data_IF_128482661550
#
_entry.id   IF_128482661550
#
_cell.length_a   1.000
_cell.length_b   1.000
_cell.length_c   1.000
_cell.angle_alpha   90.00
_cell.angle_beta   90.00
_cell.angle_gamma   90.00
#
_symmetry.space_group_name_H-M   'P 1'
#
loop_
_entity.id
_entity.type
_entity.pdbx_description
1 polymer ?
#
# COMPACT_ATOMS: atom_id res chain seq x y z
N UNK A 1 -33.99 -4.31 -64.93
CA UNK A 1 -33.07 -5.03 -65.54
C UNK A 1 -31.86 -5.58 -64.58
N UNK A 2 -31.19 -6.96 -64.57
CA UNK A 2 -30.42 -7.10 -63.74
C UNK A 2 -29.30 -5.99 -63.23
N UNK A 3 -28.46 -6.80 -62.14
CA UNK A 3 -27.25 -7.16 -61.89
C UNK A 3 -27.44 -7.79 -60.49
N UNK A 4 -27.12 -8.75 -60.06
CA UNK A 4 -26.66 -9.68 -58.86
C UNK A 4 -25.71 -9.92 -59.23
N UNK A 5 -24.50 -9.60 -58.37
CA UNK A 5 -22.95 -10.16 -58.31
C UNK A 5 -22.66 -9.81 -56.69
N UNK A 6 -22.39 -11.65 -56.62
CA UNK A 6 -21.93 -12.35 -55.18
C UNK A 6 -20.75 -11.91 -54.85
N UNK A 7 -19.76 -11.56 -53.79
CA UNK A 7 -18.83 -11.72 -53.51
C UNK A 7 -19.05 -12.04 -52.25
N UNK A 8 -18.34 -13.51 -51.67
CA UNK A 8 -17.72 -14.48 -50.95
C UNK A 8 -17.27 -13.50 -50.07
N UNK A 9 -17.40 -13.15 -48.56
CA UNK A 9 -16.81 -12.81 -47.84
C UNK A 9 -15.95 -13.57 -47.06
N UNK A 10 -14.80 -13.97 -47.43
CA UNK A 10 -13.67 -14.80 -46.83
C UNK A 10 -13.60 -14.34 -45.28
N UNK A 11 -14.10 -14.98 -44.30
CA UNK A 11 -13.96 -15.27 -43.13
C UNK A 11 -12.14 -15.67 -42.73
N UNK A 12 -11.26 -14.39 -42.90
CA UNK A 12 -9.72 -14.94 -42.23
C UNK A 12 -9.76 -15.03 -41.21
N UNK A 13 -9.74 -15.89 -40.33
CA UNK A 13 -9.43 -16.32 -38.86
C UNK A 13 -8.33 -16.08 -38.77
N UNK A 14 -7.82 -14.87 -38.18
CA UNK A 14 -6.32 -14.93 -37.74
C UNK A 14 -6.47 -15.48 -36.04
N UNK A 15 -5.94 -16.54 -36.48
CA UNK A 15 -5.42 -16.88 -34.71
C UNK A 15 -4.37 -16.63 -34.29
N UNK A 16 -4.74 -15.50 -33.38
CA UNK A 16 -3.13 -14.75 -32.55
C UNK A 16 -3.31 -16.06 -31.73
N UNK A 17 -1.91 -16.88 -31.99
CA UNK A 17 -1.49 -17.49 -31.18
C UNK A 17 -0.34 -17.16 -29.97
N UNK A 18 -1.49 -16.29 -29.12
CA UNK A 18 -0.36 -15.81 -27.64
C UNK A 18 0.12 -17.22 -27.11
N UNK A 19 1.69 -16.80 -27.67
CA UNK A 19 2.93 -17.36 -27.11
C UNK A 19 2.48 -16.91 -25.88
N UNK A 20 1.65 -17.44 -24.48
CA UNK A 20 1.94 -17.02 -23.35
C UNK A 20 3.46 -17.81 -23.16
N UNK A 21 4.49 -16.91 -22.70
CA UNK A 21 5.65 -17.13 -22.77
C UNK A 21 5.46 -18.26 -20.83
N UNK A 22 6.24 -19.13 -20.49
CA UNK A 22 5.86 -19.89 -19.23
C UNK A 22 7.28 -19.08 -18.75
N UNK A 23 6.81 -18.04 -18.32
CA UNK A 23 7.92 -17.10 -17.43
C UNK A 23 7.05 -17.82 -16.00
N UNK A 24 7.69 -17.98 -14.99
CA UNK A 24 7.22 -18.17 -13.42
C UNK A 24 6.98 -16.86 -13.07
N UNK A 25 5.62 -16.58 -13.38
CA UNK A 25 5.02 -15.52 -12.89
C UNK A 25 5.15 -15.80 -11.28
N UNK A 26 5.93 -14.99 -10.54
CA UNK A 26 5.98 -14.76 -8.98
C UNK A 26 5.19 -13.36 -9.13
N UNK A 27 3.80 -14.39 -8.90
CA UNK A 27 3.03 -14.07 -8.21
C UNK A 27 3.14 -13.17 -6.64
N UNK A 28 2.59 -12.75 -6.20
CA UNK A 28 2.87 -11.70 -4.85
C UNK A 28 2.06 -12.92 -3.91
N UNK A 29 3.51 -13.92 -3.49
CA UNK A 29 2.84 -14.93 -2.21
C UNK A 29 4.29 -15.06 -1.69
N UNK A 30 4.69 -15.14 -0.56
CA UNK A 30 5.55 -15.44 0.37
C UNK A 30 5.40 -16.15 1.67
N UNK A 31 5.63 -16.76 2.61
CA UNK A 31 5.89 -17.48 3.64
C UNK A 31 5.74 -16.72 5.10
N UNK A 32 6.61 -15.08 4.83
CA UNK A 32 6.17 -14.28 6.18
C UNK A 32 6.14 -12.78 5.55
N UNK A 33 4.81 -12.44 6.29
CA UNK A 33 5.00 -10.58 6.26
C UNK A 33 4.59 -10.43 7.44
N UNK A 34 5.06 -8.75 7.35
CA UNK A 34 5.09 -7.82 8.26
C UNK A 34 4.51 -6.63 7.75
N UNK A 35 3.31 -6.30 9.27
CA UNK A 35 2.69 -4.88 8.80
C UNK A 35 2.69 -4.21 9.87
N UNK A 36 3.00 -2.55 9.50
CA UNK A 36 2.99 -1.78 10.93
C UNK A 36 1.23 -1.09 10.47
N UNK A 37 0.76 -0.47 11.40
CA UNK A 37 -0.74 -0.59 11.54
C UNK A 37 -0.68 0.84 10.20
N UNK A 38 -2.07 0.61 9.74
CA UNK A 38 -2.50 2.26 8.77
C UNK A 38 -2.92 3.11 10.09
N UNK A 39 -3.26 4.25 9.33
CA UNK A 39 -3.85 5.49 10.14
C UNK A 39 -5.32 5.29 10.34
N UNK A 40 -6.02 4.98 11.19
CA UNK A 40 -7.29 5.59 11.87
C UNK A 40 -8.23 6.84 12.35
N UNK A 41 -9.32 7.45 12.24
CA UNK A 41 -9.57 8.50 12.62
C UNK A 41 -10.40 8.76 14.15
N UNK A 42 -10.21 7.12 14.84
CA UNK A 42 -10.69 7.00 16.36
C UNK A 42 -12.03 6.81 16.05
N UNK A 43 -13.04 6.66 15.09
CA UNK A 43 -13.91 6.69 14.90
C UNK A 43 -14.31 5.30 14.56
N UNK A 44 -14.39 3.95 15.06
CA UNK A 44 -14.67 3.07 14.99
C UNK A 44 -15.74 2.70 13.91
N UNK A 45 -16.96 3.65 13.84
CA UNK A 45 -17.65 3.05 12.18
C UNK A 45 -17.23 3.46 11.30
N UNK A 46 -16.12 3.86 11.31
CA UNK A 46 -15.69 4.53 9.61
C UNK A 46 -14.82 3.76 8.81
N UNK A 47 -14.26 3.17 9.64
CA UNK A 47 -13.33 1.89 8.82
C UNK A 47 -13.25 0.07 9.46
N UNK A 48 -14.36 0.19 9.65
CA UNK A 48 -15.02 -1.03 10.25
C UNK A 48 -16.16 -1.45 9.00
N UNK A 49 -16.18 -3.12 8.68
CA UNK A 49 -15.26 -4.39 8.92
C UNK A 49 -13.90 -4.08 8.50
N UNK A 50 -12.66 -4.49 9.46
CA UNK A 50 -11.55 -4.67 8.72
C UNK A 50 -11.22 -6.45 9.27
N UNK A 51 -10.20 -6.79 7.86
CA UNK A 51 -9.92 -7.86 7.92
C UNK A 51 -8.64 -8.38 7.31
N UNK A 52 -8.11 -9.01 7.74
CA UNK A 52 -6.92 -9.87 6.86
C UNK A 52 -7.56 -10.75 6.08
N UNK A 53 -7.63 -10.57 4.81
CA UNK A 53 -7.82 -11.59 3.77
C UNK A 53 -6.43 -12.52 2.76
N UNK A 54 -6.57 -13.34 3.52
CA UNK A 54 -5.89 -14.97 3.14
C UNK A 54 -5.41 -15.75 1.99
N UNK A 55 -4.64 -15.96 0.72
CA UNK A 55 -5.28 -16.63 -0.43
C UNK A 55 -3.59 -17.65 -0.25
N UNK A 56 -4.05 -19.08 -1.11
CA UNK A 56 -3.34 -19.69 -1.37
C UNK A 56 -3.41 -20.40 -2.64
N UNK A 57 -2.17 -21.01 -3.65
CA UNK A 57 -2.28 -21.54 -4.75
C UNK A 57 -2.50 -23.15 -4.26
N UNK A 58 -2.14 -23.75 -3.13
CA UNK A 58 -2.01 -25.03 -2.82
C UNK A 58 -3.42 -25.64 -2.41
N UNK A 59 -3.67 -26.72 -3.13
CA UNK A 59 -4.92 -27.61 -2.52
C UNK A 59 -4.92 -28.52 -1.31
N UNK A 60 -3.79 -28.69 -0.58
CA UNK A 60 -3.65 -29.15 1.06
C UNK A 60 -4.11 -27.87 1.54
N UNK A 61 -4.24 -27.94 2.85
CA UNK A 61 -4.30 -27.18 4.28
C UNK A 61 -2.68 -26.78 4.37
N UNK A 62 -2.62 -25.06 4.10
CA UNK A 62 -1.72 -24.99 4.65
C UNK A 62 -1.84 -24.15 6.36
N UNK A 63 -0.54 -24.55 6.89
CA UNK A 63 -0.71 -23.75 8.11
C UNK A 63 0.03 -22.85 8.17
N UNK A 64 -1.20 -21.27 8.79
CA UNK A 64 -1.00 -19.95 9.50
C UNK A 64 -0.63 -19.81 10.76
N UNK A 65 -0.18 -18.96 11.08
CA UNK A 65 0.25 -18.23 12.39
C UNK A 65 0.47 -16.79 11.94
N UNK A 66 -0.79 -16.16 13.09
CA UNK A 66 -0.87 -14.12 12.83
C UNK A 66 -0.80 -14.39 14.39
N UNK A 67 -0.22 -13.03 14.45
CA UNK A 67 -0.05 -12.77 15.81
C UNK A 67 0.36 -10.83 15.82
N UNK A 68 0.22 -10.28 16.36
CA UNK A 68 0.50 -8.93 17.09
C UNK A 68 2.26 -8.96 17.43
N UNK A 69 3.15 -8.26 17.32
CA UNK A 69 4.76 -8.04 17.39
C UNK A 69 4.52 -8.34 18.67
N UNK A 70 4.11 -8.00 20.04
CA UNK A 70 3.91 -8.35 21.35
C UNK A 70 3.65 -10.23 21.42
N UNK A 71 3.07 -10.49 20.70
CA UNK A 71 2.93 -11.95 21.13
C UNK A 71 1.64 -12.26 22.20
N UNK A 72 0.94 -11.29 22.10
CA UNK A 72 -0.03 -11.78 23.51
C UNK A 72 -1.21 -10.82 23.26
N UNK A 73 -0.97 -9.58 22.25
CA UNK A 73 -2.22 -9.02 22.18
C UNK A 73 -3.50 -9.65 21.10
N UNK A 74 -2.96 -10.41 20.50
CA UNK A 74 -3.51 -11.02 19.31
C UNK A 74 -2.68 -11.88 18.96
N UNK A 75 -3.41 -13.84 18.67
CA UNK A 75 -2.41 -14.81 18.34
C UNK A 75 -3.28 -15.52 17.52
N UNK A 76 -3.21 -16.10 16.78
CA UNK A 76 -4.34 -17.22 15.99
C UNK A 76 -3.36 -18.28 14.87
N UNK A 77 -3.74 -19.47 15.66
CA UNK A 77 -2.94 -20.76 14.60
C UNK A 77 -4.54 -20.67 13.64
N UNK A 78 -4.31 -21.02 12.72
CA UNK A 78 -5.24 -21.29 11.49
C UNK A 78 -4.94 -22.17 10.43
N UNK A 79 -5.64 -22.19 9.32
CA UNK A 79 -4.96 -23.20 8.16
C UNK A 79 -6.22 -22.15 6.93
N UNK A 80 -5.43 -22.09 5.50
CA UNK A 80 -5.78 -22.08 4.54
C UNK A 80 -5.84 -23.05 3.40
N UNK A 81 -6.64 -23.13 2.88
CA UNK A 81 -6.57 -23.53 1.03
C UNK A 81 -7.17 -23.02 -0.24
N UNK A 82 -6.36 -23.31 -0.83
CA UNK A 82 -7.32 -22.63 -2.20
C UNK A 82 -8.20 -23.40 -2.93
N UNK A 83 -8.92 -22.12 -2.74
CA UNK A 83 -10.57 -22.05 -3.42
C UNK A 83 -11.87 -21.71 -1.81
N UNK A 84 -10.64 -21.70 -0.76
CA UNK A 84 -11.14 -21.21 0.50
C UNK A 84 -10.88 -20.57 1.22
N UNK A 85 -10.72 -19.06 0.35
CA UNK A 85 -9.65 -17.87 1.02
C UNK A 85 -10.20 -17.85 2.84
N UNK A 86 -9.04 -17.27 3.73
CA UNK A 86 -9.14 -17.23 4.98
C UNK A 86 -9.38 -15.61 5.29
N UNK A 87 -10.60 -15.16 5.97
CA UNK A 87 -11.01 -14.31 6.09
C UNK A 87 -10.86 -14.37 8.09
N UNK A 88 -10.35 -12.78 8.25
CA UNK A 88 -9.24 -12.89 9.35
C UNK A 88 -10.24 -11.40 10.14
N UNK A 89 -11.47 -11.42 10.86
CA UNK A 89 -11.89 -10.33 11.39
C UNK A 89 -10.96 -9.81 12.43
N UNK A 90 -10.77 -8.15 12.23
CA UNK A 90 -9.86 -7.20 12.63
C UNK A 90 -10.72 -6.21 13.69
N UNK A 91 -10.56 -5.70 14.52
CA UNK A 91 -10.59 -4.93 15.63
C UNK A 91 -10.34 -3.41 14.83
N UNK A 92 -10.99 -2.41 15.18
CA UNK A 92 -10.27 -1.13 14.72
C UNK A 92 -8.82 -0.92 15.11
N UNK A 93 -8.70 -1.19 16.75
CA UNK A 93 -7.19 -1.55 17.12
C UNK A 93 -6.13 -2.16 16.89
N UNK A 94 -6.68 -3.61 15.77
CA UNK A 94 -5.70 -4.71 15.29
C UNK A 94 -5.73 -4.08 13.83
N UNK A 95 -4.44 -3.47 13.73
CA UNK A 95 -3.99 -3.52 12.16
C UNK A 95 -4.64 -2.02 12.13
N UNK A 96 -4.78 -1.25 12.42
CA UNK A 96 -5.11 0.22 12.70
C UNK A 96 -4.50 0.65 13.90
N UNK A 97 -4.57 2.16 13.82
CA UNK A 97 -4.16 3.21 15.06
C UNK A 97 -4.46 4.49 14.57
N UNK A 98 -5.27 5.00 15.61
CA UNK A 98 -5.00 6.79 16.08
C UNK A 98 -3.76 7.11 16.86
N UNK A 99 -2.65 6.52 17.08
CA UNK A 99 -1.54 6.97 17.63
C UNK A 99 -0.70 7.37 16.61
N UNK A 100 -0.36 8.27 16.99
CA UNK A 100 0.80 8.89 16.26
C UNK A 100 1.55 9.41 16.95
N UNK A 101 3.06 9.33 15.97
CA UNK A 101 4.26 9.86 17.02
C UNK A 101 4.65 9.04 18.26
N UNK A 102 3.96 7.82 18.64
CA UNK A 102 4.75 7.15 19.24
C UNK A 102 5.17 5.53 19.27
N UNK A 103 6.29 5.19 19.67
CA UNK A 103 6.31 4.04 19.91
C UNK A 103 5.38 3.04 20.21
N UNK A 104 4.99 2.08 19.16
CA UNK A 104 3.79 0.68 19.69
C UNK A 104 4.41 -0.56 19.47
N UNK A 105 4.22 -1.16 20.21
CA UNK A 105 4.60 -2.80 20.51
C UNK A 105 3.31 -3.96 20.39
N UNK A 106 2.11 -3.18 20.85
CA UNK A 106 0.60 -4.25 20.20
C UNK A 106 0.14 -3.86 18.72
N UNK A 107 0.44 -3.15 18.32
CA UNK A 107 -0.01 -2.79 16.68
C UNK A 107 0.87 -2.93 15.90
N UNK A 108 0.41 -3.71 14.68
CA UNK A 108 0.45 -4.54 13.21
C UNK A 108 0.16 -6.12 13.35
N UNK A 109 1.24 -6.24 12.44
CA UNK A 109 0.89 -8.05 12.81
C UNK A 109 2.06 -8.36 12.31
N UNK A 110 2.48 -9.93 12.17
CA UNK A 110 3.35 -10.82 11.58
C UNK A 110 2.41 -11.90 11.37
N UNK A 111 2.92 -12.52 10.08
CA UNK A 111 1.98 -13.70 9.53
C UNK A 111 3.10 -14.36 9.29
N UNK A 112 3.03 -15.86 9.55
CA UNK A 112 4.09 -17.09 9.31
C UNK A 112 3.06 -18.06 8.35
N UNK A 113 3.54 -18.47 7.56
CA UNK A 113 3.19 -19.63 6.75
C UNK A 113 3.94 -20.72 6.64
N UNK A 114 3.34 -22.25 6.66
CA UNK A 114 4.28 -23.03 6.32
C UNK A 114 4.85 -23.53 4.92
N UNK A 115 3.42 -22.78 3.57
CA UNK A 115 3.75 -22.68 2.32
C UNK A 115 3.44 -21.30 1.81
N UNK A 116 3.76 -20.80 0.48
CA UNK A 116 3.74 -19.36 0.16
C UNK A 116 1.96 -19.31 0.05
N UNK A 117 1.64 -17.71 0.94
CA UNK A 117 -0.27 -17.54 0.50
C UNK A 117 0.35 -15.97 -0.11
N UNK A 118 -0.87 -15.03 -0.07
CA UNK A 118 -1.11 -13.28 -0.27
C UNK A 118 -1.66 -13.35 0.67
N UNK A 119 -1.28 -12.15 1.43
CA UNK A 119 -1.93 -11.76 2.33
C UNK A 119 -2.36 -10.10 2.42
N UNK A 120 -3.55 -10.10 2.62
CA UNK A 120 -3.93 -8.62 2.17
C UNK A 120 -4.78 -8.47 3.64
N UNK A 121 -4.56 -6.59 3.97
CA UNK A 121 -5.17 -5.83 5.25
C UNK A 121 -6.44 -5.30 4.57
N UNK A 122 -7.45 -5.78 4.69
CA UNK A 122 -8.55 -5.44 4.01
C UNK A 122 -9.83 -4.17 4.85
N UNK A 123 -10.05 -3.12 4.91
CA UNK A 123 -11.07 -2.38 5.18
C UNK A 123 -12.15 -1.54 4.41
N UNK A 124 -13.34 -2.24 4.70
CA UNK A 124 -14.26 -2.54 4.01
C UNK A 124 -15.74 -1.56 4.56
N UNK A 125 -14.95 -0.43 5.18
CA UNK A 125 -15.91 0.30 6.19
C UNK A 125 -17.28 1.47 5.22
N UNK A 126 -18.12 1.55 6.17
CA UNK A 126 -18.67 2.30 4.85
C UNK A 126 -18.34 3.93 4.18
N UNK A 127 -17.51 4.39 5.35
CA UNK A 127 -17.33 5.37 5.06
C UNK A 127 -15.89 6.02 4.71
N UNK A 128 -15.21 4.74 4.38
CA UNK A 128 -13.77 4.66 3.78
C UNK A 128 -13.53 3.09 3.44
N UNK A 129 -12.84 2.94 2.26
CA UNK A 129 -12.61 1.56 1.72
C UNK A 129 -10.94 1.63 1.43
N UNK A 130 -10.53 0.65 2.29
CA UNK A 130 -8.49 0.83 1.53
C UNK A 130 -7.92 -0.70 1.74
N UNK A 131 -7.24 -1.06 0.43
CA UNK A 131 -6.64 -2.37 0.57
C UNK A 131 -5.37 -1.87 0.58
N UNK A 132 -4.38 -2.82 1.54
CA UNK A 132 -3.18 -2.92 1.79
C UNK A 132 -2.49 -4.44 1.27
N UNK A 133 -2.12 -4.80 -0.02
CA UNK A 133 -1.56 -6.14 -0.14
C UNK A 133 0.01 -6.13 0.42
N UNK A 134 0.43 -6.94 1.35
CA UNK A 134 1.15 -7.26 2.16
C UNK A 134 2.59 -7.98 1.08
N UNK A 135 3.60 -7.09 1.11
CA UNK A 135 4.74 -7.51 0.17
C UNK A 135 5.67 -8.59 0.58
N UNK A 136 5.78 -9.28 1.45
CA UNK A 136 6.38 -9.95 2.33
C UNK A 136 7.86 -9.29 2.48
N UNK A 137 8.88 -10.44 1.78
CA UNK A 137 9.96 -10.12 1.87
C UNK A 137 10.48 -9.20 0.83
N UNK A 138 9.60 -9.18 0.09
CA UNK A 138 9.70 -7.91 -0.97
C UNK A 138 9.11 -6.58 -0.37
N UNK A 139 8.75 -6.25 0.89
CA UNK A 139 8.38 -5.20 0.89
C UNK A 139 9.62 -4.86 2.23
N UNK A 140 10.58 -5.26 2.73
CA UNK A 140 11.46 -5.26 3.58
C UNK A 140 12.68 -4.76 3.07
N UNK A 141 13.34 -3.42 3.37
CA UNK A 141 14.67 -2.66 2.82
C UNK A 141 15.04 -1.68 3.82
N UNK A 142 15.58 -0.67 3.41
CA UNK A 142 16.53 0.88 4.40
C UNK A 142 16.04 1.55 3.35
N UNK A 143 15.34 1.72 2.37
CA UNK A 143 15.51 3.11 1.91
C UNK A 143 14.12 3.08 0.82
N UNK A 144 13.31 3.68 1.27
CA UNK A 144 11.64 3.97 0.46
C UNK A 144 11.62 5.55 0.38
N UNK A 145 10.43 5.50 -0.72
CA UNK A 145 9.83 7.04 -1.32
C UNK A 145 8.26 6.41 -0.95
N UNK A 146 7.78 7.50 -0.40
CA UNK A 146 6.85 7.52 -0.60
C UNK A 146 5.95 7.67 -1.33
N UNK A 147 4.49 7.60 -1.00
CA UNK A 147 3.34 8.01 -2.21
C UNK A 147 1.93 8.14 -1.14
N UNK A 148 1.13 8.37 -1.72
CA UNK A 148 -0.10 8.98 -1.59
C UNK A 148 -1.00 9.44 -2.12
N UNK A 149 -2.63 9.95 -2.39
CA UNK A 149 -2.91 10.91 -3.32
C UNK A 149 -2.75 12.66 -3.23
N UNK A 150 -2.49 13.28 -4.05
CA UNK A 150 -1.93 14.54 -4.13
C UNK A 150 -2.82 15.52 -4.35
N UNK A 151 -4.59 15.53 -4.80
CA UNK A 151 -5.54 15.82 -5.51
C UNK A 151 -6.56 16.37 -4.53
N UNK A 152 -5.87 16.47 -2.98
CA UNK A 152 -6.95 16.78 -2.01
C UNK A 152 -7.56 17.88 -2.25
N UNK A 153 -8.75 18.04 -1.36
CA UNK A 153 -9.74 19.29 -1.39
C UNK A 153 -9.19 19.55 0.10
N UNK A 154 -8.76 21.28 0.04
CA UNK A 154 -8.39 22.10 1.17
C UNK A 154 -9.92 22.25 1.91
N UNK A 155 -10.22 21.28 2.45
CA UNK A 155 -11.57 21.55 3.40
C UNK A 155 -11.73 21.16 4.77
N UNK A 156 -12.67 22.10 5.79
CA UNK A 156 -12.65 21.05 7.23
C UNK A 156 -13.64 20.35 6.89
N UNK A 157 -13.05 19.23 6.83
CA UNK A 157 -14.51 18.16 6.57
C UNK A 157 -14.01 17.24 8.08
N UNK A 158 -15.44 16.60 8.68
CA UNK A 158 -15.06 15.57 9.68
C UNK A 158 -15.06 14.60 8.94
N UNK A 159 -14.70 13.34 9.26
CA UNK A 159 -13.38 13.16 10.07
C UNK A 159 -11.84 13.46 9.96
N UNK A 160 -10.82 13.96 10.57
CA UNK A 160 -9.78 14.31 10.07
C UNK A 160 -8.77 13.65 8.73
N UNK A 161 -8.77 13.94 7.80
CA UNK A 161 -8.14 13.60 6.72
C UNK A 161 -6.66 13.85 6.91
N UNK A 162 -5.54 12.37 6.95
CA UNK A 162 -4.72 12.45 7.33
C UNK A 162 -4.25 11.40 5.96
N UNK A 163 -3.00 12.17 6.01
CA UNK A 163 -1.45 10.98 5.07
C UNK A 163 -0.85 10.68 5.99
N UNK A 164 -0.42 9.24 6.34
CA UNK A 164 0.89 9.03 7.42
C UNK A 164 2.07 7.98 6.43
N UNK A 165 2.70 8.00 7.30
CA UNK A 165 3.47 6.90 7.00
C UNK A 165 3.98 5.68 8.68
N UNK A 166 4.06 4.91 8.44
CA UNK A 166 3.69 3.97 9.12
C UNK A 166 5.08 3.32 8.91
N UNK A 167 5.93 2.12 9.70
CA UNK A 167 7.01 1.54 9.66
C UNK A 167 6.98 0.48 10.94
N UNK A 168 7.41 -0.70 10.53
CA UNK A 168 7.75 -1.49 11.72
C UNK A 168 9.48 -2.14 11.42
N UNK A 169 10.09 -2.16 13.08
CA UNK A 169 11.38 -2.44 12.66
C UNK A 169 11.55 -3.96 12.86
N UNK A 170 12.52 -4.71 11.96
CA UNK A 170 12.91 -6.34 12.10
C UNK A 170 13.80 -6.29 13.45
N UNK A 171 14.82 -5.45 13.41
CA UNK A 171 16.10 -5.79 14.12
C UNK A 171 15.86 -4.04 15.69
N UNK A 172 16.68 -5.15 16.47
CA UNK A 172 16.97 -4.26 17.72
C UNK A 172 17.98 -2.86 17.44
N UNK A 173 17.29 -1.53 18.08
CA UNK A 173 18.51 -0.72 17.82
C UNK A 173 18.29 0.22 16.47
N UNK A 174 17.27 -0.75 15.87
CA UNK A 174 16.96 0.17 14.25
C UNK A 174 16.97 1.86 14.19
N UNK A 175 17.64 2.72 13.65
CA UNK A 175 17.47 3.62 13.52
C UNK A 175 16.50 4.00 12.16
N UNK A 176 15.50 5.03 12.69
CA UNK A 176 15.14 4.90 11.26
C UNK A 176 14.52 6.66 11.06
N UNK A 177 14.80 7.05 10.07
CA UNK A 177 14.49 8.90 9.72
C UNK A 177 13.75 9.15 8.51
N UNK A 178 12.55 10.15 9.01
CA UNK A 178 12.09 9.96 8.17
C UNK A 178 11.84 11.75 7.42
N UNK A 179 12.26 11.61 6.26
CA UNK A 179 12.16 13.24 5.39
C UNK A 179 11.03 13.71 4.66
N UNK A 180 10.10 14.22 4.58
CA UNK A 180 9.01 14.87 4.26
C UNK A 180 8.77 16.05 3.50
N UNK A 181 8.29 16.25 2.38
CA UNK A 181 7.48 17.62 2.00
C UNK A 181 6.41 18.40 2.64
N UNK A 182 6.13 18.11 3.86
CA UNK A 182 5.28 18.65 4.79
C UNK A 182 5.81 18.78 6.22
N UNK A 183 4.88 19.60 6.97
CA UNK A 183 5.46 19.57 8.66
C UNK A 183 4.81 18.36 8.96
N UNK A 184 5.41 17.61 9.38
CA UNK A 184 4.94 16.43 10.30
C UNK A 184 4.53 16.75 12.08
N UNK A 185 3.48 16.23 12.40
CA UNK A 185 2.39 16.72 13.46
C UNK A 185 2.40 15.83 14.16
N UNK A 186 2.51 16.68 15.91
CA UNK A 186 1.67 15.81 16.72
C UNK A 186 1.06 16.73 17.66
N UNK A 187 0.35 15.97 18.66
CA UNK A 187 -0.48 16.71 19.82
C UNK A 187 -0.09 17.85 20.41
N UNK A 188 1.20 18.00 20.18
CA UNK A 188 1.77 18.99 20.67
C UNK A 188 2.29 20.14 20.05
N UNK A 189 2.13 19.81 18.69
CA UNK A 189 2.92 20.70 17.53
C UNK A 189 3.22 20.39 16.73
N UNK A 190 4.27 20.60 15.60
CA UNK A 190 5.00 20.54 14.46
C UNK A 190 6.69 19.66 15.19
N UNK A 191 6.65 18.36 14.62
CA UNK A 191 7.87 17.59 14.79
C UNK A 191 9.23 18.54 13.94
N UNK A 192 10.40 18.17 14.39
CA UNK A 192 11.81 18.40 13.82
C UNK A 192 11.79 17.41 12.00
N UNK A 193 11.95 18.35 11.40
CA UNK A 193 12.27 17.51 9.79
C UNK A 193 13.60 17.87 9.48
N UNK A 194 14.34 16.61 9.49
CA UNK A 194 14.22 15.21 9.42
C UNK A 194 13.34 15.05 10.92
N UNK A 195 13.00 13.78 11.02
CA UNK A 195 12.99 12.80 12.34
C UNK A 195 13.75 11.96 12.26
N UNK A 196 14.34 11.62 13.33
CA UNK A 196 14.94 10.43 13.72
C UNK A 196 14.56 9.31 14.98
N UNK A 197 14.00 8.41 14.76
CA UNK A 197 13.78 7.28 16.12
C UNK A 197 14.47 6.55 15.90
N UNK A 198 14.49 5.86 16.90
CA UNK A 198 14.61 4.45 17.25
C UNK A 198 13.57 3.22 17.71
N UNK A 199 13.88 2.39 17.00
CA UNK A 199 13.05 0.87 17.48
C UNK A 199 13.46 0.04 17.93
N UNK A 200 12.78 -1.02 18.35
CA UNK A 200 13.19 -2.42 18.65
C UNK A 200 12.51 -3.47 17.63
N UNK A 201 12.86 -4.34 17.76
CA UNK A 201 12.08 -5.77 16.44
C UNK A 201 10.71 -5.63 16.83
N UNK A 202 10.19 -5.86 15.51
CA UNK A 202 8.39 -5.77 16.01
C UNK A 202 8.04 -4.47 16.54
N UNK A 203 8.58 -3.50 17.04
CA UNK A 203 8.17 -2.34 17.11
C UNK A 203 7.50 -1.80 15.92
N UNK A 204 6.57 -0.44 16.24
CA UNK A 204 6.14 0.20 14.81
C UNK A 204 6.02 1.74 15.48
N UNK A 205 5.69 2.68 14.25
CA UNK A 205 5.89 4.00 15.10
C UNK A 205 4.95 4.87 13.20
N UNK A 206 3.99 5.64 13.51
CA UNK A 206 3.52 6.50 12.64
C UNK A 206 2.96 7.66 12.68
N UNK A 207 3.96 8.25 11.38
CA UNK A 207 3.99 9.81 11.57
C UNK A 207 2.75 10.22 10.45
N UNK A 208 2.21 11.35 10.90
CA UNK A 208 1.38 11.83 9.79
C UNK A 208 1.10 13.49 9.97
N UNK A 209 0.38 14.38 9.18
CA UNK A 209 0.17 15.66 8.84
C UNK A 209 -0.69 16.12 9.70
N UNK A 210 -1.01 17.20 9.42
CA UNK A 210 -1.83 18.05 10.52
C UNK A 210 -3.24 18.27 9.93
N UNK A 211 -3.45 17.84 8.63
CA UNK A 211 -4.42 17.99 7.48
C UNK A 211 -4.27 17.62 6.19
N UNK A 212 -5.38 17.72 4.95
CA UNK A 212 -5.88 16.82 4.34
C UNK A 212 -4.69 17.25 2.45
N UNK A 213 -3.88 18.51 2.88
CA UNK A 213 -3.14 18.74 1.83
C UNK A 213 -1.62 18.18 1.99
N UNK A 214 -1.18 17.53 3.08
CA UNK A 214 -0.03 17.05 3.47
C UNK A 214 -0.11 16.24 3.49
N UNK A 215 0.08 15.49 2.16
CA UNK A 215 0.25 14.28 1.02
C UNK A 215 1.78 13.56 1.65
N UNK A 216 2.06 12.38 1.57
CA UNK A 216 3.32 12.08 1.70
C UNK A 216 4.48 11.59 0.93
N UNK A 217 3.31 11.72 -0.65
CA UNK A 217 4.05 11.89 -1.81
C UNK A 217 5.61 12.42 -2.39
N UNK A 218 6.38 11.71 -2.31
CA UNK A 218 8.00 12.85 -2.38
C UNK A 218 8.51 12.68 -1.05
N UNK A 219 7.87 11.54 0.25
CA UNK A 219 8.57 11.52 1.60
C UNK A 219 9.46 10.37 1.30
N UNK A 220 10.87 10.94 2.03
CA UNK A 220 11.97 10.01 2.00
C UNK A 220 12.05 8.94 3.56
N UNK A 221 12.05 7.59 3.50
CA UNK A 221 12.01 7.26 4.79
C UNK A 221 13.86 6.38 4.31
N UNK A 222 14.34 6.57 4.92
CA UNK A 222 15.94 5.33 5.30
C UNK A 222 16.12 5.21 6.81
N UNK A 223 16.34 3.72 6.79
CA UNK A 223 16.85 3.39 8.14
C UNK A 223 18.17 2.49 8.23
N UNK A 224 19.19 2.11 9.42
CA UNK A 224 20.14 1.34 9.71
C UNK A 224 19.68 -0.11 9.08
N UNK A 225 18.83 -0.37 9.59
CA UNK A 225 18.32 -2.19 9.75
C UNK A 225 16.84 -2.06 8.91
N UNK A 226 16.70 -2.97 8.34
CA UNK A 226 15.46 -3.64 7.45
C UNK A 226 14.25 -3.39 8.18
N UNK A 227 13.29 -2.75 7.42
CA UNK A 227 11.99 -2.16 8.05
C UNK A 227 10.75 -2.61 6.70
N UNK A 228 9.70 -2.46 7.28
CA UNK A 228 8.62 -2.22 6.45
C UNK A 228 7.93 -0.87 6.32
N UNK A 229 7.41 -0.48 5.88
CA UNK A 229 6.72 0.83 5.77
C UNK A 229 5.50 0.65 4.64
N UNK A 230 4.46 1.12 5.36
CA UNK A 230 3.22 1.55 4.53
C UNK A 230 2.69 2.99 4.58
N UNK A 231 2.49 3.20 3.32
CA UNK A 231 2.26 4.84 3.03
C UNK A 231 0.97 5.14 2.63
N UNK A 232 0.42 5.91 2.74
CA UNK A 232 -0.95 6.44 2.34
C UNK A 232 -2.22 7.34 2.98
N UNK A 233 -3.08 7.79 2.52
CA UNK A 233 -3.86 8.29 3.49
C UNK A 233 -5.38 8.00 3.71
N UNK A 234 -6.18 8.49 4.78
CA UNK A 234 -7.60 7.91 5.20
C UNK A 234 -8.44 8.79 4.61
N UNK A 235 -9.98 8.33 4.33
CA UNK A 235 -10.74 9.63 4.10
C UNK A 235 -10.30 10.90 3.77
N UNK A 236 -9.91 10.61 2.61
CA UNK A 236 -8.85 11.96 1.74
C UNK A 236 -10.22 12.22 0.67
N UNK A 237 -10.43 13.43 0.24
CA UNK A 237 -11.35 13.89 -0.49
C UNK A 237 -10.62 14.76 -1.76
N UNK A 238 -10.80 14.22 -3.40
CA UNK A 238 -10.29 15.15 -3.91
C UNK A 238 -11.34 16.26 -4.53
N UNK A 239 -11.01 17.36 -5.03
CA UNK A 239 -11.70 18.75 -5.31
C UNK A 239 -12.85 17.84 -6.41
N UNK A 240 -14.17 18.54 -5.96
CA UNK A 240 -15.19 17.81 -7.06
C UNK A 240 -15.98 16.91 -6.46
N UNK A 241 -15.13 16.02 -5.82
CA UNK A 241 -15.41 14.83 -5.24
C UNK A 241 -16.83 15.28 -4.08
N UNK A 242 -17.84 14.42 -3.86
CA UNK A 242 -18.47 14.14 -2.56
C UNK A 242 -17.94 12.63 -1.27
N UNK A 243 -17.32 12.07 -1.66
CA UNK A 243 -17.46 10.97 -1.39
C UNK A 243 -15.23 11.10 -0.85
N UNK A 244 -15.27 10.49 0.53
CA UNK A 244 -13.97 10.55 0.80
C UNK A 244 -13.62 8.87 0.87
N UNK A 245 -12.21 8.61 0.45
CA UNK A 245 -11.89 7.40 -0.03
C UNK A 245 -10.29 7.45 0.51
N UNK A 246 -9.55 5.53 1.10
CA UNK A 246 -8.31 5.76 1.59
C UNK A 246 -7.51 5.15 0.37
N UNK A 247 -6.47 5.19 0.46
CA UNK A 247 -5.29 4.61 -0.28
C UNK A 247 -3.97 4.67 0.44
N UNK A 248 -3.59 3.15 0.24
CA UNK A 248 -2.47 2.85 0.74
C UNK A 248 -1.82 2.02 0.28
N UNK A 249 -0.40 1.84 0.48
CA UNK A 249 0.90 1.05 -0.36
C UNK A 249 1.37 0.25 0.65
N UNK A 250 1.89 -0.91 1.19
CA UNK A 250 3.38 -1.29 1.37
C UNK A 250 4.51 -1.33 0.51
N UNK A 251 5.41 -0.18 0.88
CA UNK A 251 6.41 0.19 -0.13
C UNK A 251 6.57 -1.09 -0.26
N UNK A 252 7.65 -1.10 -1.35
CA UNK A 252 8.84 -1.87 -2.21
C UNK A 252 10.02 -1.00 -1.93
N UNK A 253 11.10 -1.66 -1.63
CA UNK A 253 12.48 -0.66 -0.71
C UNK A 253 12.64 -0.38 -2.34
N UNK A 254 13.99 0.53 -2.65
CA UNK A 254 14.37 1.66 -3.87
C UNK A 254 15.34 0.37 -4.25
N UNK A 255 16.33 -0.54 -3.97
CA UNK A 255 17.09 -1.38 -4.49
C UNK A 255 16.20 -2.75 -4.66
N UNK A 256 14.85 -2.70 -4.51
CA UNK A 256 14.13 -3.61 -5.51
C UNK A 256 13.16 -3.53 -6.24
N UNK A 257 12.80 -2.36 -6.44
CA UNK A 257 12.50 -1.25 -7.63
C UNK A 257 12.45 -1.40 -9.12
N UNK A 258 12.05 -2.01 -10.07
CA UNK A 258 12.17 -1.72 -11.37
C UNK A 258 11.84 -0.56 -12.09
N UNK A 259 12.08 -0.29 -13.43
CA UNK A 259 12.23 0.81 -13.86
C UNK A 259 10.87 0.84 -14.80
N UNK A 260 9.92 -0.27 -14.70
CA UNK A 260 8.87 -0.56 -15.39
C UNK A 260 7.12 -0.91 -14.56
N UNK A 261 6.31 -0.02 -15.14
CA UNK A 261 5.02 -0.18 -14.29
C UNK A 261 3.89 -0.56 -14.90
N UNK A 262 2.54 -0.59 -14.77
CA UNK A 262 1.65 -0.39 -15.10
C UNK A 262 0.68 0.00 -14.80
N UNK A 263 0.33 0.92 -15.28
CA UNK A 263 -0.92 2.08 -14.23
C UNK A 263 -2.15 1.19 -14.96
N UNK A 264 -3.17 0.85 -13.76
CA UNK A 264 -4.52 0.38 -14.10
C UNK A 264 -5.39 1.71 -14.54
N UNK A 265 -5.95 1.66 -15.40
CA UNK A 265 -7.47 3.18 -15.22
C UNK A 265 -8.41 2.33 -15.03
N UNK A 266 -9.26 3.08 -14.08
CA UNK A 266 -10.48 3.30 -13.68
C UNK A 266 -11.42 3.30 -14.56
N UNK A 267 -13.22 2.99 -14.20
CA UNK A 267 -14.16 3.67 -15.46
C UNK A 267 -14.78 4.93 -14.71
N UNK A 268 -14.03 5.99 -14.12
CA UNK A 268 -13.97 6.95 -14.07
C UNK A 268 -14.02 8.01 -14.97
N UNK A 269 -14.98 9.50 -15.08
CA UNK A 269 -14.96 10.38 -15.64
C UNK A 269 -13.20 11.36 -15.13
N UNK A 270 -12.98 11.78 -16.46
CA UNK A 270 -11.81 12.85 -16.25
C UNK A 270 -12.66 13.75 -14.71
N UNK A 271 -11.57 14.52 -14.07
CA UNK A 271 -9.99 14.07 -13.71
C UNK A 271 -9.82 13.25 -12.76
N UNK A 272 -10.82 12.80 -11.89
CA UNK A 272 -10.63 11.67 -11.12
C UNK A 272 -9.63 10.38 -11.18
N UNK A 273 -9.35 9.51 -12.33
CA UNK A 273 -8.32 8.92 -12.07
C UNK A 273 -6.95 9.61 -12.49
N UNK A 274 -5.81 9.78 -11.61
CA UNK A 274 -4.68 9.34 -12.51
C UNK A 274 -3.68 9.22 -11.68
N UNK A 275 -1.97 9.21 -12.22
CA UNK A 275 -1.36 8.14 -11.56
C UNK A 275 -0.15 9.36 -10.68
N UNK A 276 0.50 8.93 -9.50
CA UNK A 276 1.61 9.83 -8.78
C UNK A 276 2.60 9.10 -9.29
N UNK A 277 3.65 9.69 -9.77
CA UNK A 277 4.99 8.97 -9.91
C UNK A 277 6.14 9.91 -8.97
N UNK A 278 6.86 9.31 -8.05
CA UNK A 278 8.06 9.53 -7.26
C UNK A 278 9.03 9.15 -7.98
N UNK A 279 10.04 9.80 -8.07
CA UNK A 279 11.21 9.70 -8.63
C UNK A 279 12.31 9.37 -7.45
N UNK A 280 13.07 8.23 -8.09
CA UNK A 280 14.12 7.80 -6.59
C UNK A 280 15.30 8.45 -6.83
N UNK A 281 15.59 8.88 -8.12
CA UNK A 281 16.98 9.18 -8.77
C UNK A 281 16.64 10.67 -9.54
N UNK A 282 17.56 11.54 -9.37
CA UNK A 282 17.79 12.98 -10.11
C UNK A 282 17.42 12.89 -11.43
N UNK A 283 17.10 13.60 -12.50
CA UNK A 283 16.78 13.86 -13.91
C UNK A 283 16.29 12.17 -14.43
N UNK A 284 15.24 11.76 -13.61
CA UNK A 284 14.69 10.25 -13.88
C UNK A 284 13.70 10.94 -15.19
N UNK A 285 13.60 10.43 -16.31
CA UNK A 285 12.74 10.19 -17.57
C UNK A 285 11.58 9.14 -17.63
N UNK A 286 10.40 9.95 -17.66
CA UNK A 286 9.23 9.66 -17.44
C UNK A 286 9.15 9.16 -18.84
N UNK A 287 8.66 7.50 -19.09
CA UNK A 287 8.29 7.71 -20.36
C UNK A 287 6.91 6.89 -20.77
N UNK A 288 6.12 6.66 -21.45
CA UNK A 288 4.43 5.98 -21.57
C UNK A 288 4.19 5.47 -22.53
N UNK A 289 3.64 4.60 -22.38
CA UNK A 289 3.09 3.78 -23.49
C UNK A 289 4.32 3.31 -25.07
N UNK A 290 5.52 3.26 -24.20
CA UNK A 290 6.69 3.17 -25.43
C UNK A 290 6.84 4.36 -26.20
N UNK A 291 6.59 5.33 -25.78
CA UNK A 291 6.60 6.74 -26.92
C UNK A 291 8.78 7.10 -26.60
N UNK A 292 9.02 7.63 -27.85
CA UNK A 292 10.57 8.04 -27.61
C UNK A 292 10.66 8.92 -27.36
N UNK A 293 9.88 10.20 -27.08
CA UNK A 293 10.28 11.23 -25.80
C UNK A 293 9.72 11.22 -24.68
N UNK A 294 10.69 11.37 -23.33
CA UNK A 294 9.96 11.39 -22.18
C UNK A 294 8.70 13.22 -22.25
N UNK A 295 7.51 12.59 -21.44
CA UNK A 295 6.35 13.00 -21.25
C UNK A 295 6.77 13.88 -19.78
N UNK A 296 7.93 13.97 -18.81
CA UNK A 296 8.25 14.70 -18.00
C UNK A 296 9.80 14.17 -17.81
N UNK A 297 10.62 14.93 -17.18
CA UNK A 297 12.08 14.58 -16.32
C UNK A 297 12.00 14.84 -15.11
N UNK A 298 12.02 14.40 -14.11
CA UNK A 298 11.77 14.50 -12.48
C UNK A 298 13.18 14.13 -11.69
N UNK A 299 13.26 15.01 -10.71
CA UNK A 299 13.98 14.85 -9.54
C UNK A 299 13.68 13.69 -8.76
N UNK A 300 14.80 13.57 -7.82
CA UNK A 300 14.29 12.90 -6.84
C UNK A 300 13.39 13.30 -5.62
N UNK A 301 12.28 12.59 -5.30
CA UNK A 301 11.32 13.20 -4.64
C UNK A 301 10.02 14.38 -5.36
#
# INVERSE_FOLDING_TARGET
MDCRLNSTLKYSFIFIFILGGLFPTLAQFDTKFWMPPIWEDGIASQNNPSELFITTPYPDPVAVHIQTPDGITFVLDTTVMSGAPLQVPLSTTLGQTNMANTVMSDNGFYVVSSKPIQCVHKVAGQLNQTLVTLKGTNGLGTDFWCGSQVRNENGTYGPDEHHFISVQAQTNNTQITFETPFAMWSATGPLPNPLTITLNAGESYLIRGDGPLEHVAGAHVTSTEEITVISGSTHTRILGGNAADGGADQLVPVDLMGTGFIVVKGDNTNPFDYAIIVATEDNTQVFVDGGATPVATLNAG
#
